data_IF_879521985452
#
_entry.id   IF_879521985452
#
_cell.length_a   1.000
_cell.length_b   1.000
_cell.length_c   1.000
_cell.angle_alpha   90.00
_cell.angle_beta   90.00
_cell.angle_gamma   90.00
#
_symmetry.space_group_name_H-M   'P 1'
#
loop_
_entity.id
_entity.type
_entity.pdbx_description
1 polymer ?
#
# COMPACT_ATOMS: atom_id res chain seq x y z
N UNK A 1 -16.96 -4.24 -18.78
CA UNK A 1 -15.57 -4.13 -17.71
C UNK A 1 -15.79 -3.77 -16.23
N UNK A 2 -15.12 -4.56 -15.43
CA UNK A 2 -15.56 -4.66 -13.89
C UNK A 2 -14.90 -3.26 -13.66
N UNK A 3 -15.91 -2.74 -13.05
CA UNK A 3 -16.13 -0.78 -12.22
C UNK A 3 -16.25 -1.35 -10.87
N UNK A 4 -14.49 -0.75 -10.30
CA UNK A 4 -14.19 -0.85 -9.11
C UNK A 4 -15.16 -0.03 -8.21
N UNK A 5 -16.30 0.56 -8.30
CA UNK A 5 -16.77 2.03 -7.65
C UNK A 5 -16.16 2.02 -6.23
N UNK A 6 -16.04 0.93 -5.40
CA UNK A 6 -15.75 0.91 -4.00
C UNK A 6 -14.63 1.28 -3.80
N UNK A 7 -13.80 1.98 -4.67
CA UNK A 7 -12.37 3.21 -4.98
C UNK A 7 -12.73 4.50 -4.79
N UNK A 8 -12.89 4.86 -3.76
CA UNK A 8 -13.62 5.90 -4.13
C UNK A 8 -13.53 7.46 -2.72
N UNK A 9 -13.43 8.35 -2.13
CA UNK A 9 -12.87 9.40 -1.68
C UNK A 9 -13.99 9.32 -0.33
N UNK A 10 -15.13 8.60 -0.44
CA UNK A 10 -15.93 7.89 0.95
C UNK A 10 -14.96 6.78 1.57
N UNK A 11 -14.90 6.02 1.38
CA UNK A 11 -14.52 4.30 1.37
C UNK A 11 -12.72 4.98 1.88
N UNK A 12 -11.82 5.81 1.75
CA UNK A 12 -10.71 6.16 0.94
C UNK A 12 -9.88 4.61 2.13
N UNK A 13 -10.14 3.71 0.85
CA UNK A 13 -9.41 2.31 1.37
C UNK A 13 -7.97 2.95 0.82
N UNK A 14 -7.14 1.96 1.07
CA UNK A 14 -5.43 1.94 0.88
C UNK A 14 -5.20 0.56 0.95
N UNK A 15 -3.85 0.01 0.00
CA UNK A 15 -3.73 -1.26 0.22
C UNK A 15 -2.11 -1.02 0.29
N UNK A 16 -1.63 -2.39 0.80
CA UNK A 16 -0.04 -2.56 0.50
C UNK A 16 0.34 -3.73 0.38
N UNK A 17 1.29 -3.74 -0.49
CA UNK A 17 1.49 -5.69 -0.81
C UNK A 17 2.94 -5.64 0.03
N UNK A 18 3.10 -6.72 0.51
CA UNK A 18 3.72 -7.93 1.13
C UNK A 18 4.28 -9.11 1.11
N UNK A 19 5.51 -9.35 1.22
CA UNK A 19 5.29 -11.19 1.38
C UNK A 19 5.00 -11.69 2.66
N UNK A 20 3.91 -12.50 2.06
CA UNK A 20 3.42 -13.04 3.09
C UNK A 20 3.97 -13.84 4.85
N UNK A 21 5.75 -13.67 4.11
CA UNK A 21 6.78 -14.79 4.97
C UNK A 21 6.99 -13.15 6.03
N UNK A 22 6.87 -12.43 5.97
CA UNK A 22 6.48 -10.92 6.76
C UNK A 22 5.86 -10.63 7.50
N UNK A 23 4.53 -11.24 7.44
CA UNK A 23 3.11 -11.24 8.20
C UNK A 23 3.42 -11.63 9.82
N UNK A 24 3.50 -13.03 10.15
CA UNK A 24 4.10 -12.99 12.03
C UNK A 24 4.51 -11.98 12.57
N UNK A 25 5.66 -11.20 11.75
CA UNK A 25 6.15 -10.05 12.41
C UNK A 25 5.55 -8.79 12.57
N UNK A 26 4.91 -8.48 11.04
CA UNK A 26 4.33 -7.59 11.13
C UNK A 26 2.98 -7.27 11.88
N UNK A 27 2.26 -8.80 12.22
CA UNK A 27 1.01 -8.94 13.30
C UNK A 27 1.44 -8.44 14.57
N UNK A 28 2.82 -8.72 14.69
CA UNK A 28 3.45 -8.86 16.23
C UNK A 28 3.54 -7.09 16.35
N UNK A 29 4.33 -6.10 15.40
CA UNK A 29 5.11 -5.30 15.68
C UNK A 29 4.21 -4.52 14.84
N UNK A 30 2.67 -4.11 13.46
CA UNK A 30 2.68 -3.77 12.66
C UNK A 30 3.84 -2.90 11.72
N UNK A 31 2.73 -2.56 10.67
CA UNK A 31 3.65 -2.30 9.85
C UNK A 31 4.39 -0.64 9.54
N UNK A 32 5.89 -0.97 9.98
CA UNK A 32 6.92 -0.05 10.31
C UNK A 32 7.46 0.69 8.79
N UNK A 33 7.67 2.46 9.40
CA UNK A 33 8.10 2.61 7.69
C UNK A 33 9.81 2.22 7.83
N UNK A 34 10.44 2.79 6.60
CA UNK A 34 11.96 2.49 6.24
C UNK A 34 13.01 3.01 7.47
N UNK A 35 12.52 3.64 7.68
CA UNK A 35 13.67 4.51 8.95
C UNK A 35 13.71 4.22 10.46
N UNK A 36 12.49 2.99 10.68
CA UNK A 36 12.19 2.96 11.78
C UNK A 36 13.76 1.82 12.01
N UNK A 37 14.36 2.26 13.56
CA UNK A 37 15.30 1.26 14.35
C UNK A 37 14.39 -0.35 14.59
N UNK A 38 13.40 -0.40 14.37
CA UNK A 38 12.46 -1.77 14.66
C UNK A 38 12.22 -1.70 13.37
N UNK A 39 13.21 -3.55 12.66
CA UNK A 39 12.72 -3.98 11.93
C UNK A 39 12.93 -6.00 12.04
N UNK A 40 12.46 -6.42 11.11
CA UNK A 40 12.70 -7.58 11.30
C UNK A 40 13.68 -7.87 10.45
N UNK A 41 14.79 -8.96 11.22
CA UNK A 41 16.40 -9.51 10.33
C UNK A 41 16.07 -10.41 9.25
N UNK A 42 14.73 -10.57 9.06
CA UNK A 42 14.20 -11.76 8.10
C UNK A 42 13.46 -11.09 7.16
N UNK A 43 13.47 -10.03 7.40
CA UNK A 43 12.43 -9.11 6.29
C UNK A 43 12.44 -9.67 4.79
N UNK A 44 11.70 -10.02 4.16
CA UNK A 44 11.55 -10.09 2.46
C UNK A 44 11.39 -9.27 1.67
N UNK A 45 12.15 -8.40 1.33
CA UNK A 45 11.83 -7.31 0.18
C UNK A 45 11.48 -8.04 -1.50
N UNK A 46 10.60 -6.86 -1.29
CA UNK A 46 9.82 -7.67 -2.72
C UNK A 46 9.71 -6.12 -3.31
N UNK A 47 9.94 -4.84 -3.19
CA UNK A 47 10.12 -3.55 -4.14
C UNK A 47 10.84 -3.74 -4.37
N UNK A 48 11.31 -2.25 -5.59
CA UNK A 48 12.55 -1.78 -6.16
C UNK A 48 13.31 -1.07 -5.35
N UNK A 49 14.61 -1.96 -4.96
CA UNK A 49 15.57 -1.28 -4.43
C UNK A 49 16.37 -0.03 -4.39
N UNK A 50 16.35 0.52 -6.05
CA UNK A 50 16.79 1.73 -5.77
C UNK A 50 15.42 2.38 -5.64
N UNK A 51 14.84 2.41 -6.09
CA UNK A 51 13.62 3.20 -5.76
C UNK A 51 13.45 3.44 -4.21
N UNK A 52 13.92 2.17 -3.11
CA UNK A 52 13.45 2.41 -1.86
C UNK A 52 14.97 3.40 -1.41
N UNK A 53 16.08 3.40 -2.01
CA UNK A 53 17.33 4.08 -1.20
C UNK A 53 17.15 5.50 -1.88
N UNK A 54 16.20 5.79 -2.70
CA UNK A 54 15.93 7.19 -3.33
C UNK A 54 15.07 7.86 -2.41
N UNK A 55 13.87 6.92 -1.84
CA UNK A 55 12.87 7.69 -1.14
C UNK A 55 13.50 8.52 0.09
N UNK A 56 14.66 7.33 0.63
CA UNK A 56 15.69 8.26 2.13
C UNK A 56 15.96 9.19 2.10
N UNK A 57 15.94 10.02 0.86
CA UNK A 57 16.86 11.49 0.49
C UNK A 57 15.50 12.64 0.12
N UNK A 58 13.86 11.84 -0.41
CA UNK A 58 13.33 12.74 -0.49
C UNK A 58 12.24 13.23 0.49
N UNK A 59 12.66 14.72 0.36
CA UNK A 59 11.77 15.91 1.68
C UNK A 59 10.22 15.29 1.55
N UNK A 60 9.38 15.72 2.31
CA UNK A 60 8.32 15.89 2.30
C UNK A 60 8.16 17.44 3.32
N UNK A 61 7.13 17.79 1.86
CA UNK A 61 7.19 19.06 2.39
C UNK A 61 6.44 19.94 3.46
N UNK A 62 5.90 18.89 3.63
CA UNK A 62 4.21 19.44 4.77
C UNK A 62 4.23 18.74 6.05
N UNK A 63 4.03 19.25 7.44
CA UNK A 63 4.01 18.48 8.18
C UNK A 63 3.26 16.76 8.42
N UNK A 64 3.91 15.82 9.33
CA UNK A 64 5.19 16.07 9.86
C UNK A 64 6.31 16.49 9.26
N UNK A 65 6.71 16.28 8.20
CA UNK A 65 7.74 16.09 7.11
C UNK A 65 9.03 14.98 7.27
N UNK A 66 9.98 15.09 7.57
CA UNK A 66 11.08 14.51 6.86
C UNK A 66 10.94 13.94 5.52
N UNK A 67 11.18 12.46 5.45
CA UNK A 67 11.41 12.34 4.38
C UNK A 67 10.45 10.72 3.93
N UNK A 68 10.37 10.87 2.70
CA UNK A 68 9.73 9.28 2.28
C UNK A 68 10.17 7.79 2.34
N UNK A 69 10.92 7.97 3.59
CA UNK A 69 11.43 6.88 4.55
C UNK A 69 10.54 6.75 5.94
N UNK A 70 10.10 8.11 6.44
CA UNK A 70 9.83 8.22 7.28
C UNK A 70 8.29 7.66 7.57
N UNK A 71 7.50 7.45 6.03
CA UNK A 71 6.57 6.65 6.13
C UNK A 71 6.38 5.65 5.38
N UNK A 72 5.19 4.85 5.65
CA UNK A 72 4.86 3.16 4.94
C UNK A 72 3.89 4.14 4.27
N UNK A 73 4.35 3.64 2.26
CA UNK A 73 3.59 3.84 1.59
C UNK A 73 2.32 2.63 1.57
N UNK A 74 1.10 3.29 1.18
CA UNK A 74 -0.34 2.15 0.55
C UNK A 74 -0.60 3.17 -0.44
N UNK A 75 -0.69 2.01 -1.63
CA UNK A 75 -1.86 2.80 -2.72
C UNK A 75 -3.42 2.79 -2.63
N UNK A 76 -3.78 3.71 -3.55
CA UNK A 76 -5.31 3.74 -3.72
C UNK A 76 -6.20 2.67 -4.25
N UNK A 77 -5.51 1.84 -4.60
CA UNK A 77 -6.21 0.38 -5.60
C UNK A 77 -4.98 -0.80 -4.99
N UNK A 78 -5.68 -1.85 -5.22
CA UNK A 78 -5.08 -3.04 -5.06
C UNK A 78 -4.27 -3.69 -6.29
N UNK A 79 -4.44 -3.16 -7.20
CA UNK A 79 -4.21 -3.13 -9.12
C UNK A 79 -2.72 -2.15 -9.17
N UNK A 80 -1.32 -2.48 -8.35
CA UNK A 80 -0.02 -1.53 -8.45
C UNK A 80 0.61 -2.07 -9.91
N UNK A 81 1.30 -1.23 -10.52
CA UNK A 81 2.18 -1.71 -11.75
C UNK A 81 3.26 -2.19 -10.52
N UNK A 82 3.41 -2.07 -9.42
CA UNK A 82 4.90 -3.07 -8.97
C UNK A 82 4.26 -4.86 -8.23
N UNK A 83 3.17 -4.39 -7.96
CA UNK A 83 2.37 -5.76 -7.88
C UNK A 83 2.35 -6.55 -9.42
N UNK A 84 2.29 -6.05 -10.35
CA UNK A 84 2.39 -6.58 -12.21
C UNK A 84 4.21 -6.76 -12.11
N UNK A 85 4.68 -6.15 -11.52
CA UNK A 85 6.39 -6.18 -12.12
C UNK A 85 6.91 -7.27 -10.70
N UNK A 86 6.40 -7.28 -10.00
CA UNK A 86 6.54 -8.42 -9.34
C UNK A 86 6.34 -10.04 -9.21
N UNK A 87 4.82 -9.95 -10.39
CA UNK A 87 4.65 -11.36 -10.90
C UNK A 87 5.76 -11.03 -12.17
N UNK A 88 5.88 -10.14 -13.24
CA UNK A 88 6.49 -10.72 -13.86
C UNK A 88 8.19 -10.64 -13.86
N UNK A 89 8.73 -10.25 -12.56
CA UNK A 89 10.34 -10.12 -12.49
C UNK A 89 10.98 -9.03 -12.88
N UNK A 90 9.90 -7.62 -13.62
CA UNK A 90 10.54 -6.40 -14.25
C UNK A 90 11.41 -5.66 -13.06
N UNK A 91 12.56 -5.59 -13.26
CA UNK A 91 12.89 -4.89 -12.34
C UNK A 91 12.61 -5.14 -10.77
N UNK A 92 12.46 -6.18 -10.56
CA UNK A 92 12.60 -6.52 -9.13
C UNK A 92 11.85 -8.20 -9.02
N UNK A 93 12.73 -8.88 -8.00
CA UNK A 93 12.75 -10.32 -7.84
C UNK A 93 11.74 -10.69 -7.85
N UNK A 94 11.24 -11.64 -8.79
CA UNK A 94 9.96 -12.72 -8.99
C UNK A 94 9.31 -13.04 -7.89
N UNK A 95 8.03 -13.32 -7.66
CA UNK A 95 7.36 -13.86 -6.50
C UNK A 95 6.29 -14.66 -7.20
N UNK A 96 5.85 -15.60 -6.43
CA UNK A 96 4.84 -16.29 -6.94
C UNK A 96 3.17 -15.61 -6.08
N UNK A 97 2.06 -15.93 -7.27
CA UNK A 97 1.34 -15.00 -6.34
C UNK A 97 0.56 -15.81 -5.04
N UNK A 98 1.40 -16.90 -4.32
CA UNK A 98 0.96 -17.51 -3.29
C UNK A 98 1.40 -16.59 -2.65
N UNK A 99 2.99 -16.00 -2.81
CA UNK A 99 3.89 -15.66 -1.46
C UNK A 99 3.92 -14.48 -1.54
N UNK A 100 2.56 -13.69 -2.12
CA UNK A 100 2.22 -12.43 -1.89
C UNK A 100 0.59 -11.88 -1.22
N UNK A 101 0.60 -11.20 -0.35
CA UNK A 101 -0.63 -10.32 0.46
C UNK A 101 -0.56 -9.53 0.22
N UNK A 102 -2.08 -8.90 0.32
CA UNK A 102 -2.48 -7.37 -0.02
C UNK A 102 -2.91 -7.48 1.47
N UNK A 103 -2.18 -6.09 2.21
CA UNK A 103 -2.68 -5.58 3.35
C UNK A 103 -3.93 -4.32 2.78
N UNK A 104 -4.91 -4.11 3.63
CA UNK A 104 -5.91 -3.55 3.72
C UNK A 104 -5.78 -2.38 4.61
N UNK A 105 -6.47 -1.12 4.64
CA UNK A 105 -6.92 -0.15 5.75
C UNK A 105 -7.45 0.96 4.96
N UNK A 106 -8.22 2.20 5.58
CA UNK A 106 -8.65 3.12 5.30
C UNK A 106 -8.33 4.34 5.79
N UNK A 107 -8.31 5.82 5.27
CA UNK A 107 -7.68 6.36 6.33
C UNK A 107 -8.68 7.03 7.41
N UNK A 108 -9.93 7.42 6.97
CA UNK A 108 -10.76 7.85 8.00
C UNK A 108 -10.67 6.96 9.47
N UNK A 109 -10.27 5.84 9.20
CA UNK A 109 -9.87 5.10 10.77
C UNK A 109 -8.00 5.38 11.35
N UNK A 110 -7.47 5.63 10.23
CA UNK A 110 -6.11 6.28 10.67
C UNK A 110 -6.36 7.96 11.43
N UNK A 111 -7.64 8.69 10.69
CA UNK A 111 -7.42 9.68 11.36
C UNK A 111 -8.28 9.70 12.40
N UNK A 112 -9.41 9.16 12.69
CA UNK A 112 -10.19 8.28 14.31
C UNK A 112 -9.75 7.97 15.05
N UNK A 113 -8.44 7.74 14.68
CA UNK A 113 -7.41 6.73 15.84
C UNK A 113 -5.71 7.95 16.06
N UNK A 114 -5.90 8.54 15.61
CA UNK A 114 -4.66 9.96 15.29
C UNK A 114 -3.51 9.52 15.06
N UNK A 115 -3.34 8.60 14.26
CA UNK A 115 -2.54 8.32 13.44
C UNK A 115 -1.99 8.76 12.38
N UNK A 116 -0.93 9.77 12.23
CA UNK A 116 -0.69 11.00 11.04
C UNK A 116 -0.39 10.13 10.04
N UNK A 117 -0.87 10.70 8.84
CA UNK A 117 -0.82 10.34 7.49
C UNK A 117 -0.74 11.44 6.46
N UNK A 118 -0.35 11.40 5.01
CA UNK A 118 -0.08 12.18 4.11
C UNK A 118 -1.04 11.63 2.96
N UNK A 119 -1.62 12.32 2.09
CA UNK A 119 -1.46 11.40 0.90
C UNK A 119 -1.20 12.54 -0.35
N UNK A 120 -0.89 11.79 -1.62
CA UNK A 120 -0.39 12.72 -3.05
C UNK A 120 -1.30 11.86 -3.95
N UNK A 121 -1.79 13.15 -4.69
CA UNK A 121 -2.36 12.82 -5.85
C UNK A 121 -1.41 12.06 -7.16
N UNK A 122 -0.53 11.65 -7.15
CA UNK A 122 0.39 11.05 -7.85
C UNK A 122 1.43 10.31 -7.12
N UNK A 123 2.23 9.56 -7.92
CA UNK A 123 3.53 8.78 -7.24
C UNK A 123 4.42 9.74 -6.51
N UNK A 124 4.84 9.72 -4.77
CA UNK A 124 4.96 10.80 -4.26
C UNK A 124 7.15 11.00 -4.44
N UNK A 125 7.40 10.13 -5.04
CA UNK A 125 8.88 10.56 -5.65
C UNK A 125 8.48 11.49 -6.59
N UNK A 126 7.91 11.31 -7.48
CA UNK A 126 7.78 12.35 -8.36
C UNK A 126 7.68 13.92 -8.49
N UNK A 127 8.00 15.34 -9.03
CA UNK A 127 8.96 16.46 -8.87
C UNK A 127 7.40 17.42 -8.31
N UNK A 128 6.48 16.68 -9.27
CA UNK A 128 5.08 17.32 -9.24
C UNK A 128 4.04 16.90 -8.33
N UNK A 129 4.20 15.90 -7.41
CA UNK A 129 3.72 15.26 -6.04
C UNK A 129 3.15 16.42 -5.69
N UNK A 130 1.58 16.65 -5.50
CA UNK A 130 1.26 17.37 -4.29
C UNK A 130 1.09 16.59 -3.05
N UNK A 131 1.14 16.99 -2.07
CA UNK A 131 0.65 16.80 -0.62
C UNK A 131 -0.09 17.21 -0.02
N UNK A 132 -1.24 15.83 0.48
CA UNK A 132 -2.50 16.58 1.27
C UNK A 132 -2.29 16.20 3.01
N UNK A 133 -2.97 16.58 3.95
CA UNK A 133 -2.72 15.83 4.98
C UNK A 133 -4.39 15.73 5.69
N UNK A 134 -5.70 16.51 4.64
CA UNK A 134 -7.03 16.54 5.15
C UNK A 134 -7.58 15.32 4.78
N UNK A 135 -9.06 15.12 4.80
CA UNK A 135 -9.30 14.33 4.40
C UNK A 135 -10.58 14.88 2.96
N UNK A 136 -10.83 16.15 3.47
CA UNK A 136 -11.45 17.20 2.33
C UNK A 136 -10.60 16.55 0.71
N UNK A 137 -9.61 16.61 1.01
CA UNK A 137 -8.81 16.77 -0.39
C UNK A 137 -8.87 15.65 -0.81
N UNK A 138 -9.50 14.66 -0.39
CA UNK A 138 -9.25 13.24 -1.37
C UNK A 138 -10.18 13.12 -2.73
N UNK A 139 -10.93 14.30 -3.11
CA UNK A 139 -11.15 14.78 -4.52
C UNK A 139 -9.90 14.81 -5.45
N UNK A 140 -9.00 15.36 -4.75
CA UNK A 140 -7.61 15.48 -5.69
C UNK A 140 -7.06 13.97 -6.16
N UNK A 141 -7.47 13.27 -5.57
CA UNK A 141 -7.35 11.51 -6.69
C UNK A 141 -7.96 11.43 -7.54
N UNK A 142 -7.39 11.02 -8.58
CA UNK A 142 -8.04 10.52 -10.09
C UNK A 142 -8.91 9.18 -9.52
N UNK A 143 -9.81 9.16 -9.04
CA UNK A 143 -10.32 7.70 -8.90
C UNK A 143 -10.85 6.30 -9.93
N UNK A 144 -11.86 8.25 -11.19
CA UNK A 144 -11.88 6.73 -12.12
C UNK A 144 -10.91 6.21 -12.79
N UNK A 145 -9.49 7.01 -13.11
CA UNK A 145 -8.47 5.97 -13.64
C UNK A 145 -8.21 4.96 -12.57
N UNK A 146 -8.42 5.11 -11.26
CA UNK A 146 -7.45 3.89 -9.94
C UNK A 146 -8.91 2.71 -10.64
N UNK A 147 -10.47 3.11 -10.80
CA UNK A 147 -11.24 2.35 -10.75
C UNK A 147 -11.37 1.56 -12.25
N UNK A 148 -10.53 2.48 -13.51
CA UNK A 148 -10.54 1.56 -14.59
C UNK A 148 -9.63 0.45 -14.74
N UNK A 149 -9.17 0.57 -13.55
CA UNK A 149 -7.62 -0.44 -13.32
C UNK A 149 -6.62 -0.20 -14.46
N UNK A 150 -6.37 0.96 -15.08
CA UNK A 150 -5.77 1.45 -16.16
C UNK A 150 -4.13 1.97 -16.06
N UNK A 151 -3.34 0.98 -15.49
CA UNK A 151 -1.76 1.61 -15.51
C UNK A 151 -1.43 1.29 -16.96
N UNK A 152 -1.57 1.45 -18.20
CA UNK A 152 -0.81 1.39 -19.26
C UNK A 152 -0.43 2.81 -19.53
N UNK A 153 0.76 2.75 -20.15
CA UNK A 153 1.19 4.35 -20.77
C UNK A 153 0.44 4.68 -21.84
N UNK A 154 0.17 5.91 -21.39
CA UNK A 154 -0.79 6.66 -22.47
C UNK A 154 0.39 7.92 -23.02
N UNK A 155 0.29 7.91 -24.31
CA UNK A 155 1.57 8.72 -24.63
C UNK A 155 1.04 10.11 -24.96
N UNK A 156 -0.46 10.35 -25.02
CA UNK A 156 -1.11 11.66 -25.19
C UNK A 156 -1.29 12.05 -23.04
N UNK A 157 -1.36 11.05 -22.87
CA UNK A 157 -1.44 11.50 -21.07
C UNK A 157 -0.18 10.82 -20.31
N UNK A 158 1.26 11.32 -20.13
CA UNK A 158 2.64 10.64 -20.29
C UNK A 158 1.86 10.66 -18.53
N UNK A 159 1.68 11.78 -18.06
CA UNK A 159 1.70 11.94 -16.43
C UNK A 159 0.34 10.90 -15.72
N UNK A 160 -0.16 10.50 -16.71
CA UNK A 160 -1.34 8.99 -16.16
C UNK A 160 -0.92 8.36 -15.49
N UNK A 161 -0.20 7.37 -15.57
CA UNK A 161 0.87 6.28 -14.76
C UNK A 161 1.37 7.16 -13.11
N UNK A 162 1.38 8.32 -13.32
CA UNK A 162 2.03 8.80 -12.23
C UNK A 162 0.63 8.69 -11.10
N UNK A 163 -0.45 9.49 -12.15
CA UNK A 163 -1.61 9.87 -10.85
C UNK A 163 -2.50 8.29 -10.41
N UNK A 164 -1.95 7.23 -11.58
CA UNK A 164 -2.35 5.96 -11.62
C UNK A 164 -1.86 5.69 -9.90
N UNK A 165 -0.77 6.58 -9.56
CA UNK A 165 0.38 5.45 -8.73
C UNK A 165 0.25 6.59 -7.20
N UNK A 166 -1.07 7.72 -7.34
CA UNK A 166 -1.51 8.12 -5.88
C UNK A 166 -1.01 7.16 -4.59
N UNK A 167 -0.73 7.73 -3.83
CA UNK A 167 0.26 6.61 -2.32
C UNK A 167 -0.38 7.45 -1.30
N UNK A 168 -1.06 6.89 -0.28
CA UNK A 168 -1.34 7.52 0.96
C UNK A 168 0.21 6.60 1.89
N UNK A 169 0.67 7.92 2.55
CA UNK A 169 2.20 7.87 3.47
C UNK A 169 1.45 7.60 5.04
N UNK A 170 1.46 7.07 5.77
CA UNK A 170 1.29 6.60 6.96
C UNK A 170 2.50 7.07 7.96
N UNK A 171 2.87 8.16 8.39
CA UNK A 171 3.99 8.18 9.13
C UNK A 171 3.88 7.39 10.78
N UNK A 172 5.75 6.92 10.44
CA UNK A 172 6.27 5.97 11.28
C UNK A 172 5.89 4.38 11.59
N UNK A 173 4.04 4.04 11.53
CA UNK A 173 3.97 2.64 11.70
C UNK A 173 2.52 3.17 11.62
N UNK A 174 2.11 2.04 10.63
CA UNK A 174 0.38 1.84 11.39
C UNK A 174 0.76 0.38 12.24
N UNK A 175 -0.52 0.97 13.15
CA UNK A 175 -0.94 -0.88 14.00
C UNK A 175 -1.45 -1.16 13.39
N UNK A 176 -0.94 -2.78 13.48
CA UNK A 176 -2.08 -3.84 13.20
C UNK A 176 -3.39 -3.70 13.61
N UNK A 177 -3.92 -3.05 14.43
CA UNK A 177 -5.51 -3.23 14.80
C UNK A 177 -6.71 -2.07 13.91
N UNK A 178 -5.55 -1.49 13.01
CA UNK A 178 -5.92 -0.47 11.90
C UNK A 178 -5.97 -1.08 10.67
N UNK A 179 -5.75 -2.30 10.26
CA UNK A 179 -5.40 -3.49 9.37
C UNK A 179 -7.73 -3.49 9.10
N UNK A 180 -8.27 -3.30 8.01
CA UNK A 180 -9.33 -4.04 7.86
C UNK A 180 -9.18 -5.36 7.36
N UNK A 181 -8.06 -5.89 6.34
CA UNK A 181 -8.33 -7.13 5.81
C UNK A 181 -7.04 -7.45 5.62
N UNK A 182 -6.53 -8.97 5.40
CA UNK A 182 -5.38 -9.36 4.29
C UNK A 182 -6.13 -10.07 3.47
N UNK A 183 -5.74 -9.82 2.59
CA UNK A 183 -5.91 -10.47 1.24
C UNK A 183 -5.29 -11.24 0.28
N UNK A 184 -5.21 -12.60 -0.25
CA UNK A 184 -4.36 -13.64 -0.40
C UNK A 184 -4.97 -14.07 -1.71
N UNK A 185 -3.94 -14.94 -2.00
CA UNK A 185 -4.52 -15.85 -3.28
C UNK A 185 -4.99 -17.02 -3.68
N UNK A 186 -4.97 -17.90 -2.49
CA UNK A 186 -5.68 -19.07 -2.45
C UNK A 186 -6.49 -18.99 -1.21
N UNK A 187 -7.28 -20.16 -0.78
CA UNK A 187 -7.95 -20.10 0.36
C UNK A 187 -7.36 -21.32 0.84
N UNK A 188 -6.32 -21.89 0.71
CA UNK A 188 -4.74 -22.50 1.62
C UNK A 188 -4.45 -21.30 2.26
N UNK A 189 -4.06 -20.31 1.80
CA UNK A 189 -3.15 -19.33 2.47
C UNK A 189 -4.29 -18.59 3.58
N UNK A 190 -5.13 -18.09 3.15
CA UNK A 190 -6.02 -17.83 3.93
C UNK A 190 -6.89 -18.26 4.93
N UNK A 191 -6.92 -19.55 5.18
CA UNK A 191 -6.14 -20.30 6.59
C UNK A 191 -5.86 -20.69 7.41
N UNK A 192 -4.26 -20.64 6.59
CA UNK A 192 -3.04 -20.08 7.47
C UNK A 192 -3.42 -18.78 8.12
N UNK A 193 -3.43 -17.67 7.20
CA UNK A 193 -3.82 -16.09 7.45
C UNK A 193 -4.69 -16.20 8.68
N UNK A 194 -5.93 -16.90 9.11
CA UNK A 194 -7.04 -16.97 10.25
C UNK A 194 -6.62 -17.76 11.33
N UNK A 195 -5.40 -18.88 10.76
CA UNK A 195 -5.05 -19.26 12.23
C UNK A 195 -3.63 -17.94 13.18
N UNK A 196 -3.55 -17.60 12.64
CA UNK A 196 -2.10 -16.50 12.85
C UNK A 196 -3.02 -15.40 13.56
N UNK A 197 -4.18 -15.28 13.02
CA UNK A 197 -4.81 -13.77 13.63
C UNK A 197 -5.56 -14.41 14.43
N UNK A 198 -6.18 -15.37 14.70
CA UNK A 198 -6.95 -15.96 15.89
C UNK A 198 -5.56 -16.15 17.49
N UNK A 199 -5.14 -16.72 17.03
CA UNK A 199 -3.35 -17.05 17.87
C UNK A 199 -3.33 -15.80 18.74
N UNK A 200 -3.24 -14.43 17.77
CA UNK A 200 -2.98 -12.89 18.28
C UNK A 200 -4.13 -12.68 18.64
N UNK A 201 -5.84 -13.19 18.66
CA UNK A 201 -6.75 -12.58 18.80
C UNK A 201 -6.94 -11.20 18.03
N UNK A 202 -6.62 -10.89 16.96
CA UNK A 202 -6.57 -9.75 16.26
C UNK A 202 -7.59 -10.12 15.12
N UNK A 203 -8.85 -9.04 15.05
CA UNK A 203 -10.08 -8.76 14.19
C UNK A 203 -9.53 -8.58 12.48
N UNK A 204 -8.72 -8.95 12.33
CA UNK A 204 -8.49 -8.34 11.12
C UNK A 204 -9.32 -9.66 9.91
N UNK A 205 -9.98 -9.04 8.48
CA UNK A 205 -10.47 -10.21 8.13
C UNK A 205 -9.50 -10.50 6.45
N UNK A 206 -9.79 -12.04 6.88
CA UNK A 206 -8.76 -12.22 5.38
C UNK A 206 -9.64 -12.67 4.35
N UNK A 207 -9.43 -12.47 3.31
CA UNK A 207 -10.25 -12.74 2.23
C UNK A 207 -9.33 -13.21 0.44
N UNK A 208 -10.14 -14.34 0.45
CA UNK A 208 -8.52 -15.00 -0.69
C UNK A 208 -9.85 -14.59 -2.21
N UNK A 209 -8.73 -13.87 -2.96
CA UNK A 209 -9.17 -12.64 -4.26
C UNK A 209 -8.67 -13.21 -5.42
N UNK A 210 -7.80 -13.95 -6.26
CA UNK A 210 -7.45 -14.26 -6.93
C UNK A 210 -7.34 -13.71 -8.42
N UNK A 211 -8.84 -12.72 -8.61
CA UNK A 211 -8.95 -12.05 -9.39
C UNK A 211 -8.28 -10.81 -9.30
N UNK A 212 -7.77 -10.56 -7.72
CA UNK A 212 -6.67 -9.04 -7.62
C UNK A 212 -5.34 -9.52 -7.70
N UNK A 213 -5.01 -10.36 -8.41
CA UNK A 213 -3.41 -10.85 -8.64
C UNK A 213 -3.42 -10.66 -10.08
N UNK A 214 -2.26 -11.10 -11.38
CA UNK A 214 -1.69 -11.24 -12.13
C UNK A 214 -1.30 -12.63 -12.95
#
# INVERSE_FOLDING_TARGET
MANYENLNAKQAFIWRIVHRQNLPWLLDNGIVCASSQVRDSNFVAIGNADLISRRTHRPVPIAPGGTLSDYVPFYFTPFSPMMYNIYTGRGVPKQRNEDICILVSRLPALQESGVPFLFTDRHAYTQMARFFSDLDDLDQIDWPLLQARNFKRNPDDPEQIERYQAEALVHGKLPVELLTAIVCYTDKVKGELEMELAARRLSVQVRSLPKWYF
#
